data_IF_640425673478
#
_entry.id   IF_640425673478
#
_cell.length_a   1.000
_cell.length_b   1.000
_cell.length_c   1.000
_cell.angle_alpha   90.00
_cell.angle_beta   90.00
_cell.angle_gamma   90.00
#
_symmetry.space_group_name_H-M   'P 1'
#
loop_
_entity.id
_entity.type
_entity.pdbx_description
1 polymer ?
#
# COMPACT_ATOMS: atom_id res chain seq x y z
N UNK A 1 -3.19 12.25 -7.00
CA UNK A 1 -3.78 12.23 -8.48
C UNK A 1 -3.19 11.47 -9.87
N UNK A 2 -1.90 12.38 -10.01
CA UNK A 2 -1.39 11.95 -11.03
C UNK A 2 -1.12 10.19 -11.02
N UNK A 3 -0.50 9.80 -10.20
CA UNK A 3 0.46 8.61 -9.76
C UNK A 3 -0.98 7.42 -9.88
N UNK A 4 -2.73 7.93 -10.04
CA UNK A 4 -3.21 6.88 -10.06
C UNK A 4 -3.95 7.01 -11.31
N UNK A 5 -3.27 8.08 -12.51
CA UNK A 5 -3.91 8.38 -13.62
C UNK A 5 -4.73 9.24 -14.01
N UNK A 6 -5.55 10.34 -12.85
CA UNK A 6 -6.86 11.07 -12.85
C UNK A 6 -6.06 12.29 -13.53
N UNK A 7 -5.07 12.37 -13.73
CA UNK A 7 -4.47 13.87 -14.05
C UNK A 7 -2.77 13.55 -14.91
N UNK A 8 -2.85 14.37 -15.81
CA UNK A 8 -1.49 14.45 -16.63
C UNK A 8 -0.92 15.90 -16.03
N UNK A 9 0.14 15.71 -16.10
CA UNK A 9 0.80 16.69 -15.81
C UNK A 9 1.88 17.23 -16.93
N UNK A 10 1.82 16.51 -18.44
CA UNK A 10 2.82 17.11 -19.25
C UNK A 10 1.78 17.37 -20.74
N UNK A 11 2.08 17.97 -21.31
CA UNK A 11 2.88 19.22 -20.85
C UNK A 11 1.99 20.57 -20.01
N UNK A 12 0.97 20.30 -19.69
CA UNK A 12 0.43 21.06 -19.32
C UNK A 12 -0.91 20.14 -17.88
N UNK A 13 -1.23 20.65 -16.59
CA UNK A 13 -1.77 19.89 -16.06
C UNK A 13 -3.58 20.07 -16.36
N UNK A 14 -3.89 18.29 -17.03
CA UNK A 14 -5.13 18.48 -17.55
C UNK A 14 -5.73 16.95 -16.93
N UNK A 15 -6.64 16.53 -17.17
CA UNK A 15 -7.48 15.93 -16.54
C UNK A 15 -7.20 14.85 -17.64
N UNK A 16 -7.36 13.77 -17.29
CA UNK A 16 -7.10 12.50 -18.20
C UNK A 16 -8.55 11.86 -18.15
N UNK A 17 -8.73 10.68 -18.84
CA UNK A 17 -10.22 10.46 -19.37
C UNK A 17 -10.50 9.74 -17.99
N UNK A 18 -9.82 9.25 -17.36
CA UNK A 18 -10.36 9.07 -15.81
C UNK A 18 -10.64 9.70 -14.88
N UNK A 19 -9.65 10.77 -14.81
CA UNK A 19 -9.76 11.94 -14.20
C UNK A 19 -11.43 12.63 -14.46
N UNK A 20 -11.51 12.79 -15.61
CA UNK A 20 -13.12 13.28 -16.45
C UNK A 20 -14.23 12.37 -16.03
N UNK A 21 -13.85 10.55 -16.06
CA UNK A 21 -14.94 9.97 -15.82
C UNK A 21 -15.26 9.97 -14.31
N UNK A 22 -14.05 10.11 -13.47
CA UNK A 22 -14.51 10.43 -11.64
C UNK A 22 -14.73 11.55 -11.19
N UNK A 23 -14.69 12.54 -11.92
CA UNK A 23 -15.45 14.29 -11.36
C UNK A 23 -16.52 13.98 -12.01
N UNK A 24 -17.28 13.55 -13.34
CA UNK A 24 -18.20 14.00 -13.88
C UNK A 24 -19.50 12.82 -14.26
N UNK A 25 -18.55 11.47 -14.34
CA UNK A 25 -19.36 10.36 -14.22
C UNK A 25 -20.71 9.98 -13.36
N UNK A 26 -21.20 9.46 -13.29
CA UNK A 26 -22.20 8.83 -12.50
C UNK A 26 -21.55 7.40 -11.34
N UNK A 27 -20.38 6.98 -11.76
CA UNK A 27 -19.93 5.92 -10.77
C UNK A 27 -18.47 6.29 -10.08
N UNK A 28 -18.24 7.19 -9.43
CA UNK A 28 -16.83 7.77 -9.19
C UNK A 28 -15.91 6.06 -8.26
N UNK A 29 -16.71 5.97 -7.56
CA UNK A 29 -16.07 4.85 -6.55
C UNK A 29 -15.48 3.41 -7.73
N UNK A 30 -16.25 3.00 -8.75
CA UNK A 30 -15.78 2.14 -9.55
C UNK A 30 -14.87 2.75 -10.17
N UNK A 31 -14.58 3.69 -10.65
CA UNK A 31 -13.37 4.59 -11.71
C UNK A 31 -12.29 4.64 -10.90
N UNK A 32 -12.60 4.71 -9.13
CA UNK A 32 -11.57 4.77 -8.47
C UNK A 32 -10.92 3.58 -8.02
N UNK A 33 -11.70 2.58 -7.92
CA UNK A 33 -11.46 0.83 -7.79
C UNK A 33 -10.48 0.65 -8.90
N UNK A 34 -11.03 0.49 -10.06
CA UNK A 34 -10.25 0.56 -11.29
C UNK A 34 -8.77 0.74 -11.45
N UNK A 35 -8.70 2.55 -10.79
CA UNK A 35 -7.08 3.06 -10.96
C UNK A 35 -6.63 2.63 -10.04
N UNK A 36 -7.01 1.89 -8.81
CA UNK A 36 -6.53 1.70 -7.78
C UNK A 36 -5.71 0.10 -8.43
N UNK A 37 -6.82 -1.02 -8.83
CA UNK A 37 -6.28 -1.73 -9.37
C UNK A 37 -5.31 -2.03 -10.45
N UNK A 38 -5.39 -0.86 -11.37
CA UNK A 38 -4.21 -0.63 -12.10
C UNK A 38 -2.96 0.08 -11.78
N UNK A 39 -3.10 0.45 -10.60
CA UNK A 39 -1.51 0.66 -9.87
C UNK A 39 -0.95 -0.09 -9.82
N UNK A 40 0.18 0.08 -10.31
CA UNK A 40 1.55 -0.99 -10.11
C UNK A 40 3.11 -0.23 -9.71
N UNK A 41 3.83 -1.27 -8.93
CA UNK A 41 5.00 -1.33 -8.99
C UNK A 41 5.96 -2.31 -9.56
N UNK A 42 7.18 -2.18 -10.63
CA UNK A 42 7.34 -0.78 -11.30
C UNK A 42 6.65 0.08 -11.87
N UNK A 43 6.98 1.23 -11.96
CA UNK A 43 5.90 1.96 -13.03
C UNK A 43 6.91 2.94 -14.12
N UNK A 44 6.79 3.70 -14.94
CA UNK A 44 7.18 4.46 -15.61
C UNK A 44 7.80 5.83 -15.06
N UNK A 45 6.39 5.58 -14.03
CA UNK A 45 6.33 7.23 -13.51
C UNK A 45 7.72 7.35 -12.25
N UNK A 46 7.93 6.05 -11.87
CA UNK A 46 9.32 5.69 -10.63
C UNK A 46 10.13 5.64 -10.79
N UNK A 47 10.43 5.48 -12.57
CA UNK A 47 12.04 5.50 -13.25
C UNK A 47 12.67 6.13 -12.73
N UNK A 48 12.52 7.54 -12.65
CA UNK A 48 13.98 8.52 -11.90
C UNK A 48 14.27 7.83 -10.67
N UNK A 49 13.62 7.21 -9.73
CA UNK A 49 14.58 6.31 -8.40
C UNK A 49 14.25 4.99 -8.87
N UNK A 50 15.77 4.65 -9.45
CA UNK A 50 16.30 3.50 -9.93
C UNK A 50 16.34 2.72 -8.57
N UNK A 51 16.72 3.02 -7.30
CA UNK A 51 17.01 2.15 -6.23
C UNK A 51 16.03 1.66 -5.78
N UNK A 52 14.42 2.48 -5.94
CA UNK A 52 13.15 1.95 -6.04
C UNK A 52 13.02 1.22 -6.48
N UNK A 53 12.83 1.05 -7.94
CA UNK A 53 12.07 0.62 -9.23
C UNK A 53 12.72 -1.25 -9.25
N UNK A 54 13.90 -1.25 -9.10
CA UNK A 54 14.07 -2.65 -9.07
C UNK A 54 14.03 -3.84 -7.40
N UNK A 55 13.61 -3.21 -6.80
CA UNK A 55 12.88 -3.79 -5.29
C UNK A 55 11.23 -3.83 -5.52
N UNK A 56 10.56 -3.74 -6.65
CA UNK A 56 8.92 -3.63 -6.31
C UNK A 56 8.38 -4.08 -7.52
N UNK A 57 7.82 -5.38 -7.47
CA UNK A 57 6.99 -6.45 -8.32
C UNK A 57 5.40 -6.58 -7.61
N UNK A 58 5.14 -5.42 -8.12
CA UNK A 58 3.44 -5.25 -7.23
C UNK A 58 2.59 -4.94 -7.84
N UNK A 59 1.27 -4.95 -7.54
CA UNK A 59 -0.12 -3.88 -7.46
C UNK A 59 -0.33 -4.09 -6.17
N UNK A 60 0.01 -2.68 -5.40
CA UNK A 60 -0.24 -3.02 -4.31
C UNK A 60 -1.55 -3.10 -3.45
N UNK A 61 -2.70 -2.24 -4.20
CA UNK A 61 -4.00 -2.35 -3.58
C UNK A 61 -4.59 -3.87 -3.91
N UNK A 62 -4.27 -4.42 -4.88
CA UNK A 62 -5.12 -5.76 -5.29
C UNK A 62 -4.86 -6.87 -3.89
N UNK A 63 -3.03 -7.07 -3.64
CA UNK A 63 -2.43 -7.52 -3.04
C UNK A 63 -2.92 -7.31 -1.09
N UNK A 64 -3.26 -6.19 -1.03
CA UNK A 64 -3.92 -5.52 0.08
C UNK A 64 -5.38 -6.18 0.37
N UNK A 65 -6.21 -5.90 -1.06
CA UNK A 65 -7.52 -6.59 -0.49
C UNK A 65 -7.58 -7.57 -0.66
N UNK A 66 -6.49 -8.54 -1.55
CA UNK A 66 -6.21 -9.95 -0.95
C UNK A 66 -6.12 -10.90 0.73
N UNK A 67 -4.93 -9.16 1.19
CA UNK A 67 -4.84 -9.78 2.82
C UNK A 67 -6.12 -9.52 3.13
N UNK A 68 -7.08 -8.32 3.28
CA UNK A 68 -8.15 -7.73 3.13
C UNK A 68 -9.08 -9.51 3.58
N UNK A 69 -8.96 -9.55 2.09
CA UNK A 69 -9.99 -10.93 2.32
C UNK A 69 -10.03 -12.23 2.90
N UNK A 70 -8.66 -12.91 2.48
CA UNK A 70 -7.84 -13.96 3.43
C UNK A 70 -8.04 -14.04 5.14
N UNK A 71 -7.80 -12.21 5.58
CA UNK A 71 -7.39 -12.17 6.96
C UNK A 71 -8.79 -11.77 7.54
N UNK A 72 -9.77 -12.12 7.19
CA UNK A 72 -11.40 -11.27 7.16
C UNK A 72 -11.03 -9.82 7.63
N UNK A 73 -10.01 -9.42 7.87
CA UNK A 73 -9.81 -8.04 8.89
C UNK A 73 -8.39 -7.73 8.97
N UNK A 74 -8.20 -6.18 9.29
CA UNK A 74 -6.52 -6.21 9.20
C UNK A 74 -6.55 -5.14 10.68
N UNK A 75 -5.76 -4.70 11.32
CA UNK A 75 -5.42 -3.34 12.32
C UNK A 75 -4.85 -2.78 11.57
N UNK A 76 -4.83 -1.69 12.43
CA UNK A 76 -3.87 -0.48 11.97
C UNK A 76 -2.43 -0.98 12.06
N UNK A 77 -2.41 -1.55 12.99
CA UNK A 77 -1.26 -1.31 13.54
C UNK A 77 -0.76 -3.02 12.36
N UNK A 78 -1.06 -3.88 12.32
CA UNK A 78 -1.05 -4.99 11.49
C UNK A 78 -0.63 -4.30 10.32
N UNK A 79 -1.38 -3.38 9.71
CA UNK A 79 -1.08 -2.53 8.44
C UNK A 79 0.17 -1.95 8.05
N UNK A 80 0.32 -1.16 9.28
CA UNK A 80 1.19 -0.25 9.20
C UNK A 80 3.30 -0.85 9.16
N UNK A 81 2.54 -2.22 10.30
CA UNK A 81 3.94 -2.88 10.31
C UNK A 81 4.57 -3.75 9.24
N UNK A 82 3.39 -4.83 8.60
CA UNK A 82 3.74 -5.74 7.72
C UNK A 82 2.78 -5.62 6.14
N UNK A 83 1.98 -5.00 6.13
CA UNK A 83 0.94 -4.29 4.61
C UNK A 83 1.78 -3.49 4.17
N UNK A 84 2.04 -2.40 4.58
CA UNK A 84 2.67 -1.36 4.22
C UNK A 84 4.10 -2.15 3.31
N UNK A 85 5.33 -2.88 3.95
CA UNK A 85 6.26 -3.07 3.66
C UNK A 85 6.42 -4.23 2.26
N UNK A 86 5.26 -4.88 2.14
CA UNK A 86 5.01 -5.93 0.84
C UNK A 86 5.60 -5.16 -0.32
N UNK A 87 6.60 -5.48 -0.69
CA UNK A 87 7.23 -4.95 -1.98
C UNK A 87 7.54 -5.79 -3.15
N UNK A 88 6.94 -6.78 -2.85
CA UNK A 88 6.89 -8.10 -4.00
C UNK A 88 5.71 -8.96 -3.80
N UNK A 89 4.70 -9.23 -4.65
CA UNK A 89 3.27 -10.21 -4.40
C UNK A 89 3.91 -11.75 -3.84
N UNK A 90 4.81 -12.23 -4.17
CA UNK A 90 5.43 -13.51 -3.67
C UNK A 90 5.89 -13.68 -2.26
N UNK A 91 5.90 -12.79 -1.51
CA UNK A 91 6.01 -12.23 -0.48
C UNK A 91 5.01 -12.52 0.29
N UNK A 92 3.46 -12.49 -0.44
CA UNK A 92 2.29 -12.77 0.55
C UNK A 92 1.83 -13.71 1.52
N UNK A 93 2.25 -14.60 1.23
CA UNK A 93 1.80 -15.49 2.69
C UNK A 93 2.95 -15.36 3.60
N UNK A 94 4.56 -14.93 3.55
CA UNK A 94 5.48 -14.62 4.51
C UNK A 94 4.56 -13.14 5.33
N UNK A 95 4.14 -12.39 4.59
CA UNK A 95 3.13 -11.44 4.95
C UNK A 95 2.30 -11.80 5.88
N UNK A 96 1.36 -12.60 5.23
CA UNK A 96 0.01 -12.83 5.95
C UNK A 96 0.31 -14.04 7.39
N UNK A 97 1.70 -14.88 6.96
CA UNK A 97 1.73 -15.75 8.11
C UNK A 97 2.49 -14.85 9.35
N UNK A 98 3.07 -13.52 9.19
CA UNK A 98 3.59 -13.04 9.81
C UNK A 98 2.47 -12.12 10.79
N UNK A 99 1.57 -11.54 10.01
CA UNK A 99 0.31 -11.17 11.09
C UNK A 99 -0.63 -11.99 11.62
N UNK A 100 -0.78 -13.63 11.61
CA UNK A 100 -0.97 -14.38 11.75
C UNK A 100 -0.19 -14.66 13.55
N UNK A 101 0.89 -14.65 13.43
CA UNK A 101 2.23 -15.17 14.39
C UNK A 101 1.84 -13.68 15.40
N UNK A 102 1.83 -12.51 14.93
CA UNK A 102 1.68 -11.37 15.52
C UNK A 102 0.12 -11.11 16.23
N UNK A 103 -0.61 -11.70 16.20
CA UNK A 103 -1.94 -11.87 16.41
C UNK A 103 -2.01 -12.66 17.79
N UNK A 104 -1.29 -13.72 17.38
CA UNK A 104 -1.22 -14.52 18.48
C UNK A 104 -0.03 -14.45 20.08
N UNK A 105 0.93 -14.05 19.55
CA UNK A 105 1.55 -13.46 20.24
C UNK A 105 1.21 -11.82 20.79
N UNK A 106 0.42 -11.59 20.91
CA UNK A 106 -0.30 -10.00 20.78
C UNK A 106 -1.17 -10.29 21.86
N UNK A 107 -2.05 -11.76 22.00
CA UNK A 107 -2.98 -11.99 22.72
C UNK A 107 -2.13 -13.01 23.83
N UNK A 108 -0.85 -13.09 24.10
CA UNK A 108 0.07 -12.97 24.97
C UNK A 108 0.84 -12.05 25.75
N UNK A 109 0.49 -10.91 24.86
CA UNK A 109 2.02 -9.70 25.68
C UNK A 109 0.09 -8.38 26.28
N UNK A 110 -0.95 -9.16 26.65
CA UNK A 110 -2.34 -8.40 26.57
C UNK A 110 -1.61 -7.02 27.83
N UNK A 111 -0.83 -7.01 28.72
CA UNK A 111 -0.53 -6.06 30.24
C UNK A 111 0.43 -5.28 29.16
N UNK A 112 1.55 -5.39 28.13
CA UNK A 112 2.20 -4.81 27.47
C UNK A 112 1.96 -3.93 26.33
N UNK A 113 0.76 -4.25 25.69
CA UNK A 113 0.76 -4.05 24.23
C UNK A 113 1.56 -3.39 23.08
N UNK A 114 0.97 -1.94 24.10
CA UNK A 114 1.80 -0.42 23.30
C UNK A 114 3.32 -1.05 23.06
N UNK A 115 4.07 -1.41 24.59
CA UNK A 115 5.63 -1.98 24.20
C UNK A 115 5.68 -2.84 23.16
N UNK A 116 5.14 -4.17 23.25
CA UNK A 116 5.15 -5.38 22.56
C UNK A 116 5.21 -4.18 20.95
N UNK A 117 4.08 -4.21 20.50
CA UNK A 117 4.08 -3.27 19.23
C UNK A 117 4.98 -2.17 18.71
N UNK A 118 5.29 -1.94 19.73
CA UNK A 118 6.46 -1.21 19.08
C UNK A 118 7.90 -1.63 18.85
N UNK A 119 8.19 -2.46 19.96
CA UNK A 119 9.07 -2.93 19.84
C UNK A 119 9.51 -3.86 18.38
N UNK A 120 8.41 -4.76 17.86
CA UNK A 120 8.36 -5.62 16.55
C UNK A 120 8.93 -4.74 15.47
N UNK A 121 7.70 -3.22 15.59
CA UNK A 121 7.80 -1.96 14.52
C UNK A 121 9.33 -1.94 14.55
N UNK A 122 9.49 -1.57 15.62
CA UNK A 122 11.44 -0.86 15.80
C UNK A 122 11.90 -2.01 14.80
N UNK A 123 11.61 -3.51 15.36
CA UNK A 123 12.54 -4.58 14.60
C UNK A 123 12.12 -4.54 13.29
N UNK A 124 11.09 -4.75 12.82
CA UNK A 124 11.19 -4.80 11.46
C UNK A 124 11.42 -3.33 10.46
N UNK A 125 11.58 -2.17 11.51
CA UNK A 125 12.44 -0.80 10.55
C UNK A 125 13.48 -1.35 10.70
N UNK A 126 14.34 -1.91 11.39
CA UNK A 126 15.85 -2.42 11.67
C UNK A 126 16.58 -3.27 10.49
N UNK A 127 15.74 -4.45 10.37
CA UNK A 127 15.85 -5.20 9.14
C UNK A 127 15.63 -4.95 7.62
N UNK A 128 14.57 -4.23 7.81
CA UNK A 128 14.57 -3.88 6.48
C UNK A 128 15.43 -2.91 5.70
N UNK A 129 15.76 -2.32 6.88
CA UNK A 129 16.94 -0.98 6.42
C UNK A 129 18.06 -1.75 7.03
N UNK A 130 18.67 -2.48 7.36
CA UNK A 130 19.87 -3.48 8.05
C UNK A 130 21.22 -2.86 7.06
N UNK A 131 20.75 -2.97 5.76
CA UNK A 131 22.12 -2.65 4.80
C UNK A 131 22.70 -1.14 5.05
N UNK A 132 21.40 -0.16 5.04
CA UNK A 132 21.35 1.25 4.77
C UNK A 132 22.23 1.57 6.29
N UNK A 133 21.44 1.18 6.89
CA UNK A 133 21.65 1.22 8.88
C UNK A 133 23.32 1.17 8.80
N UNK A 134 23.81 0.08 8.59
CA UNK A 134 25.45 -0.72 7.74
C UNK A 134 26.34 0.40 7.22
N UNK A 135 25.56 0.89 6.42
CA UNK A 135 26.63 1.74 5.29
C UNK A 135 26.50 3.27 6.23
N UNK A 136 25.95 3.39 7.06
CA UNK A 136 25.81 5.00 7.71
C UNK A 136 24.61 5.88 7.06
N UNK A 137 23.71 5.53 5.69
CA UNK A 137 22.86 6.72 5.64
C UNK A 137 21.52 6.11 5.60
N UNK A 138 21.55 7.05 7.22
CA UNK A 138 20.62 6.64 7.97
C UNK A 138 19.87 8.42 8.06
N UNK A 139 20.61 9.34 7.29
CA UNK A 139 19.42 10.92 6.91
C UNK A 139 18.69 10.54 6.03
N UNK A 140 17.38 11.45 6.50
CA UNK A 140 16.17 11.59 5.51
C UNK A 140 16.05 12.66 4.65
N UNK A 141 14.76 12.76 4.00
CA UNK A 141 14.68 14.34 3.66
C UNK A 141 14.00 15.13 4.27
N UNK A 142 13.44 14.48 5.24
CA UNK A 142 12.53 15.45 6.80
C UNK A 142 13.86 15.94 7.39
N UNK A 143 15.05 15.02 7.45
CA UNK A 143 15.99 15.56 8.32
C UNK A 143 17.64 16.06 8.36
N UNK A 144 18.09 16.39 8.50
CA UNK A 144 19.45 15.93 8.41
C UNK A 144 20.35 15.26 9.71
N UNK A 145 19.84 15.32 10.56
CA UNK A 145 20.22 14.04 11.99
C UNK A 145 20.34 12.78 11.22
N UNK A 146 21.60 12.22 11.15
CA UNK A 146 21.95 11.41 11.06
C UNK A 146 21.61 9.96 11.64
N UNK A 147 21.17 10.62 13.36
CA UNK A 147 21.01 9.18 14.17
C UNK A 147 19.67 8.41 14.06
N UNK A 148 20.29 7.08 14.57
CA UNK A 148 19.55 5.80 14.18
C UNK A 148 17.70 6.26 15.44
N UNK A 149 17.94 6.69 16.10
CA UNK A 149 16.66 7.31 17.00
C UNK A 149 16.14 7.76 15.55
N UNK A 150 16.49 9.19 15.15
CA UNK A 150 15.70 9.94 14.17
C UNK A 150 15.20 9.35 12.87
N UNK A 151 15.92 8.17 12.61
CA UNK A 151 16.06 7.48 11.26
C UNK A 151 14.59 6.56 11.60
N UNK A 152 14.44 6.41 12.89
CA UNK A 152 13.26 4.89 13.11
C UNK A 152 12.22 5.92 13.18
N UNK A 153 12.12 6.89 14.09
CA UNK A 153 11.21 7.54 14.22
C UNK A 153 10.28 8.32 12.84
N UNK A 154 11.57 8.59 11.60
CA UNK A 154 11.06 8.89 10.32
C UNK A 154 10.19 7.71 9.45
N UNK A 155 11.06 6.62 9.90
CA UNK A 155 10.14 5.43 9.13
C UNK A 155 9.07 5.27 9.64
N UNK A 156 9.21 5.32 11.27
CA UNK A 156 7.45 4.72 11.25
C UNK A 156 6.70 6.35 11.36
N UNK A 157 6.63 7.22 10.59
CA UNK A 157 5.72 8.63 10.24
C UNK A 157 5.78 8.05 9.30
N UNK A 158 6.72 7.81 8.28
CA UNK A 158 6.11 7.63 6.92
C UNK A 158 5.22 6.19 6.79
N UNK A 159 5.44 5.19 7.17
CA UNK A 159 4.62 3.81 7.29
C UNK A 159 3.56 4.41 7.78
N UNK A 160 2.86 5.12 9.14
CA UNK A 160 1.85 5.11 9.39
C UNK A 160 0.81 6.14 8.61
N UNK A 161 1.54 6.99 7.81
CA UNK A 161 0.94 7.86 6.70
C UNK A 161 0.79 7.24 5.09
N UNK A 162 1.48 6.25 5.18
CA UNK A 162 1.00 5.17 4.02
C UNK A 162 -0.20 4.27 3.96
N UNK A 163 0.05 3.89 5.52
CA UNK A 163 -1.07 3.24 6.00
C UNK A 163 -2.47 3.70 6.03
N UNK A 164 -2.61 4.95 6.98
CA UNK A 164 -3.57 6.09 6.70
C UNK A 164 -4.48 6.07 5.33
N UNK A 165 -3.02 6.64 4.23
CA UNK A 165 -3.42 6.89 3.07
C UNK A 165 -3.72 5.55 2.05
N UNK A 166 -3.56 4.16 2.79
CA UNK A 166 -4.42 3.06 1.93
C UNK A 166 -5.65 2.74 2.77
N UNK A 167 -6.02 3.65 3.97
CA UNK A 167 -7.02 2.78 4.47
C UNK A 167 -8.28 3.91 3.56
N UNK A 168 -7.90 5.07 3.81
CA UNK A 168 -8.63 5.86 3.31
C UNK A 168 -9.34 5.69 1.59
N UNK A 169 -8.32 5.40 0.87
CA UNK A 169 -8.51 4.89 -0.35
C UNK A 169 -9.22 3.57 -0.45
N UNK A 170 -9.17 2.81 0.20
CA UNK A 170 -10.20 1.20 0.00
C UNK A 170 -10.90 1.48 0.50
N UNK A 171 -11.23 2.44 1.52
CA UNK A 171 -12.88 2.59 2.14
C UNK A 171 -13.53 3.13 0.65
N UNK A 172 -13.24 4.17 0.41
CA UNK A 172 -13.50 4.97 -0.53
C UNK A 172 -14.24 4.24 -1.87
N UNK A 173 -13.65 3.54 -2.14
CA UNK A 173 -14.11 2.07 -2.89
C UNK A 173 -15.40 1.66 -3.06
N UNK A 174 -15.81 1.60 -1.51
CA UNK A 174 -16.76 1.33 -1.21
C UNK A 174 -16.98 -0.42 -1.04
N UNK A 175 -15.94 -1.10 -1.13
CA UNK A 175 -15.63 -2.58 -0.81
C UNK A 175 -15.48 -3.02 0.15
N UNK A 176 -14.98 -1.94 1.16
CA UNK A 176 -14.12 -2.11 2.55
C UNK A 176 -14.96 -1.17 3.77
N UNK A 177 -15.58 -2.27 4.60
CA UNK A 177 -15.55 -0.88 6.06
C UNK A 177 -14.73 -0.89 6.90
N UNK A 178 -14.71 0.18 7.75
CA UNK A 178 -13.73 0.85 8.77
C UNK A 178 -14.32 0.18 10.00
N UNK A 179 -13.74 -0.21 11.07
CA UNK A 179 -14.25 -0.05 12.44
C UNK A 179 -13.28 0.43 13.34
N UNK A 180 -13.96 1.68 13.73
CA UNK A 180 -13.40 2.88 14.37
C UNK A 180 -12.96 2.21 16.08
N UNK A 181 -13.72 1.33 16.35
CA UNK A 181 -13.25 0.95 17.26
C UNK A 181 -12.05 -0.15 17.53
N UNK A 182 -12.22 -0.74 16.75
CA UNK A 182 -11.07 -1.74 16.43
C UNK A 182 -9.57 -1.04 15.35
N UNK A 183 -10.10 -0.06 15.30
CA UNK A 183 -9.30 0.71 14.18
C UNK A 183 -8.71 -0.53 12.62
N UNK A 184 -9.57 -1.21 12.64
CA UNK A 184 -9.39 -2.06 11.57
C UNK A 184 -10.17 -2.14 10.21
N UNK A 185 -9.87 -3.09 9.45
CA UNK A 185 -10.44 -2.92 7.68
C UNK A 185 -11.01 -4.19 7.54
N UNK A 186 -12.39 -4.63 7.09
CA UNK A 186 -12.72 -5.62 6.18
C UNK A 186 -13.63 -5.13 5.23
N UNK A 187 -13.98 -6.32 4.55
CA UNK A 187 -14.82 -6.52 3.26
C UNK A 187 -16.21 -6.41 3.75
N UNK A 188 -17.04 -5.45 3.24
CA UNK A 188 -18.76 -5.32 3.37
C UNK A 188 -19.03 -7.22 3.09
N UNK A 189 -19.73 -7.30 4.03
CA UNK A 189 -20.78 -8.61 3.79
C UNK A 189 -20.66 -8.86 2.26
N UNK A 190 -22.24 -8.03 1.93
CA UNK A 190 -22.54 -7.82 0.52
C UNK A 190 -21.27 -7.90 -0.38
N UNK A 191 -20.19 -7.53 -0.74
CA UNK A 191 -19.34 -7.27 -1.47
C UNK A 191 -18.31 -8.06 -1.60
N UNK A 192 -18.42 -9.30 -0.58
CA UNK A 192 -17.52 -10.50 -0.59
C UNK A 192 -17.12 -11.21 -1.85
N UNK A 193 -18.59 -11.75 -2.34
CA UNK A 193 -18.81 -12.05 -3.81
C UNK A 193 -18.00 -11.31 -4.73
N UNK A 194 -18.06 -9.71 -5.02
CA UNK A 194 -17.61 -8.87 -6.10
C UNK A 194 -15.37 -8.71 -5.78
N UNK A 195 -15.64 -9.05 -4.60
CA UNK A 195 -14.16 -8.95 -4.09
C UNK A 195 -13.35 -10.25 -4.75
N UNK A 196 -14.15 -11.13 -4.34
CA UNK A 196 -13.74 -12.63 -4.73
C UNK A 196 -13.48 -13.13 -6.22
N UNK A 197 -14.50 -12.45 -7.09
CA UNK A 197 -14.49 -12.03 -8.62
C UNK A 197 -13.22 -10.77 -9.17
N UNK A 198 -13.09 -10.19 -8.51
CA UNK A 198 -11.78 -9.19 -8.54
C UNK A 198 -10.57 -9.90 -8.67
N UNK A 199 -10.59 -10.71 -7.36
CA UNK A 199 -9.32 -11.45 -7.13
C UNK A 199 -8.96 -12.60 -7.75
N UNK A 200 -9.90 -12.86 -8.22
CA UNK A 200 -9.87 -13.90 -9.30
C UNK A 200 -9.90 -13.97 -10.60
N UNK A 201 -10.06 -12.76 -11.47
CA UNK A 201 -9.92 -12.15 -12.48
C UNK A 201 -8.78 -11.17 -12.96
N UNK A 202 -8.53 -10.13 -11.77
CA UNK A 202 -7.13 -9.27 -11.93
C UNK A 202 -6.40 -10.21 -11.59
N UNK A 203 -5.55 -10.28 -12.82
CA UNK A 203 -3.92 -10.54 -12.63
C UNK A 203 -2.71 -9.86 -11.27
N UNK A 204 -2.04 -10.68 -10.69
CA UNK A 204 -1.14 -10.28 -9.57
C UNK A 204 -0.13 -9.80 -10.15
N UNK A 205 0.38 -10.06 -11.16
CA UNK A 205 1.57 -9.60 -12.10
C UNK A 205 1.46 -8.36 -12.64
N UNK A 206 2.19 -7.38 -12.52
CA UNK A 206 2.63 -6.31 -12.98
C UNK A 206 2.55 -6.60 -14.56
N UNK A 207 1.85 -5.29 -15.15
CA UNK A 207 1.89 -5.18 -16.32
C UNK A 207 3.00 -4.50 -17.15
N UNK A 208 3.97 -4.96 -17.89
CA UNK A 208 5.38 -4.96 -18.35
C UNK A 208 4.41 -3.99 -19.53
N UNK A 209 5.07 -2.36 -19.29
CA UNK A 209 4.89 -1.69 -20.33
C UNK A 209 6.32 -0.66 -20.56
N UNK A 210 7.38 -0.78 -21.17
CA UNK A 210 8.46 0.02 -20.62
C UNK A 210 8.17 1.12 -21.60
N UNK A 211 7.40 1.53 -22.10
CA UNK A 211 7.09 2.60 -23.01
C UNK A 211 6.07 3.82 -22.24
N UNK A 212 6.52 4.47 -22.25
CA UNK A 212 5.44 5.67 -21.03
C UNK A 212 4.54 6.04 -21.65
N UNK A 213 4.60 6.50 -22.96
CA UNK A 213 2.92 7.04 -23.65
C UNK A 213 2.25 5.35 -23.49
N UNK A 214 2.49 4.19 -23.92
CA UNK A 214 1.95 2.86 -23.59
C UNK A 214 1.01 3.19 -22.23
N UNK A 215 2.08 3.24 -21.30
CA UNK A 215 1.91 3.63 -19.87
C UNK A 215 1.15 4.50 -19.40
N UNK A 216 1.17 5.50 -20.44
CA UNK A 216 0.14 6.52 -19.59
C UNK A 216 -1.14 6.03 -20.54
N UNK A 217 -1.33 5.65 -21.81
CA UNK A 217 -2.63 5.22 -22.07
C UNK A 217 -3.31 4.19 -21.54
N UNK A 218 -2.66 3.12 -21.04
CA UNK A 218 -3.39 2.17 -19.93
C UNK A 218 -3.75 2.52 -18.62
N UNK A 219 -2.65 3.70 -17.99
CA UNK A 219 -3.06 4.26 -16.43
C UNK A 219 -4.35 5.19 -17.02
N UNK A 220 -4.48 6.31 -18.35
CA UNK A 220 -5.62 7.45 -18.51
C UNK A 220 -6.46 7.09 -19.01
N UNK A 221 -6.93 5.54 -19.12
CA UNK A 221 -8.19 5.07 -19.46
C UNK A 221 -9.17 4.73 -18.08
N UNK A 222 -10.84 4.71 -18.54
CA UNK A 222 -11.38 5.16 -17.55
C UNK A 222 -11.73 3.41 -17.38
#
# INVERSE_FOLDING_TARGET
PKALGFIDLNPCVALTEAGNSFIYGKRPQEIFLRQLLKFQLPSPYHSENRNIAGTFYIRPYLEILRLVRELEYITFDEFKIFAVQMTDYHNFEAVRDSILRFREEKSQNRGQYKRFVNDIWENAILEIHKDRIAAGKTRTRETNDASLKKFIATQKSNMRDYADACFRYLRYTGLISISHKSRSISVFEDKIVEVDFILSTVSRDPVYIDDVNAYKAYLFSA
#
